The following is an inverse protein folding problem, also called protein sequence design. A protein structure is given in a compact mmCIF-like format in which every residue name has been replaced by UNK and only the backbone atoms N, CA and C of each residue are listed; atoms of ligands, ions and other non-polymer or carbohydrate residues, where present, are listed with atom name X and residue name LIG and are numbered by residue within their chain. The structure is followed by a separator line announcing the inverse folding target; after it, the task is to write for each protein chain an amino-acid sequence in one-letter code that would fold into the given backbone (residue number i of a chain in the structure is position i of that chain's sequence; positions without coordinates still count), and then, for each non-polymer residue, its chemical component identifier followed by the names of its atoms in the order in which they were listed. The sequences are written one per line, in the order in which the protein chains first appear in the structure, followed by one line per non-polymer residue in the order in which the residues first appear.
data_IF_209784872460
#
_entry.id   IF_209784872460
#
_cell.length_a   1.000
_cell.length_b   1.000
_cell.length_c   1.000
_cell.angle_alpha   90.00
_cell.angle_beta   90.00
_cell.angle_gamma   90.00
#
_symmetry.space_group_name_H-M   'P 1'
#
loop_
_entity.id
_entity.type
_entity.pdbx_description
1 polymer ?
#
# COMPACT_ATOMS: atom_id res chain seq x y z
N UNK A 1 -28.75 -2.10 -51.70
CA UNK A 1 -27.70 -1.66 -51.65
C UNK A 1 -27.93 -1.71 -49.98
N UNK A 2 -27.28 -2.10 -49.09
CA UNK A 2 -27.24 -2.39 -47.77
C UNK A 2 -26.49 -1.55 -47.11
N UNK A 3 -27.25 -0.30 -46.25
CA UNK A 3 -26.46 0.87 -44.94
C UNK A 3 -25.56 0.41 -44.49
N UNK A 4 -24.50 0.70 -44.03
CA UNK A 4 -23.64 0.43 -43.02
C UNK A 4 -23.98 1.19 -41.83
N UNK A 5 -23.69 0.54 -40.70
CA UNK A 5 -24.48 0.83 -39.10
C UNK A 5 -23.73 2.41 -38.65
N UNK A 6 -24.00 3.64 -38.15
CA UNK A 6 -23.05 4.59 -37.77
C UNK A 6 -22.31 4.11 -36.90
N UNK A 7 -20.61 4.51 -36.60
CA UNK A 7 -20.01 3.65 -35.82
C UNK A 7 -20.05 4.39 -34.39
N UNK A 8 -20.12 3.75 -33.50
CA UNK A 8 -20.10 3.98 -32.08
C UNK A 8 -19.30 5.28 -31.61
N UNK A 9 -19.92 6.34 -31.29
CA UNK A 9 -18.32 7.53 -30.78
C UNK A 9 -17.73 6.93 -29.90
N UNK A 10 -16.48 7.19 -30.02
CA UNK A 10 -15.41 6.51 -29.20
C UNK A 10 -15.44 7.78 -28.49
N UNK A 11 -15.94 7.28 -26.78
CA UNK A 11 -15.66 7.70 -25.83
C UNK A 11 -13.93 8.01 -25.69
N UNK A 12 -13.40 9.64 -25.62
CA UNK A 12 -12.35 9.81 -25.58
C UNK A 12 -11.76 9.80 -23.83
N UNK A 13 -11.14 8.74 -23.81
CA UNK A 13 -10.59 8.57 -22.40
C UNK A 13 -10.05 10.05 -21.51
N UNK A 14 -10.61 9.86 -20.10
CA UNK A 14 -9.86 11.40 -19.88
C UNK A 14 -7.91 10.60 -19.42
N UNK A 15 -7.51 12.23 -18.96
CA UNK A 15 -5.79 11.99 -18.78
C UNK A 15 -5.77 11.11 -17.75
N UNK A 16 -6.67 11.47 -16.59
CA UNK A 16 -7.20 10.64 -15.30
C UNK A 16 -7.44 8.99 -15.59
N UNK A 17 -8.01 8.92 -16.64
CA UNK A 17 -8.11 7.41 -16.96
C UNK A 17 -7.00 6.92 -17.54
N UNK A 18 -6.30 7.65 -18.02
CA UNK A 18 -4.82 7.20 -19.26
C UNK A 18 -4.33 6.88 -18.30
N UNK A 19 -3.69 7.63 -16.82
CA UNK A 19 -2.60 7.80 -15.70
C UNK A 19 -2.73 6.31 -15.14
N UNK A 20 -4.33 6.19 -14.82
CA UNK A 20 -4.69 4.77 -14.60
C UNK A 20 -4.57 3.85 -14.66
N UNK A 21 -4.62 3.68 -16.10
CA UNK A 21 -4.20 2.16 -17.10
C UNK A 21 -2.45 2.46 -16.98
N UNK A 22 -1.99 3.35 -17.11
CA UNK A 22 -0.67 3.39 -16.95
C UNK A 22 0.14 2.73 -16.02
N UNK A 23 -0.98 3.19 -15.11
CA UNK A 23 -0.06 2.55 -13.41
C UNK A 23 -0.64 1.56 -13.47
N UNK A 24 -1.87 0.71 -13.66
CA UNK A 24 -2.42 -0.56 -13.46
C UNK A 24 -0.98 -1.53 -14.16
N UNK A 25 -0.52 -1.26 -15.39
CA UNK A 25 0.18 -1.60 -16.23
C UNK A 25 1.68 -2.22 -16.01
N UNK A 26 2.42 -0.95 -15.41
CA UNK A 26 3.15 -0.70 -14.95
C UNK A 26 3.62 -1.29 -13.32
N UNK A 27 2.07 -1.37 -12.46
CA UNK A 27 2.63 -2.50 -11.13
C UNK A 27 2.70 -3.94 -12.14
N UNK A 28 1.98 -4.23 -12.63
CA UNK A 28 2.34 -5.97 -12.84
C UNK A 28 3.69 -6.13 -13.73
N UNK A 29 4.31 -5.27 -14.26
CA UNK A 29 5.81 -5.46 -14.91
C UNK A 29 6.43 -5.11 -13.81
N UNK A 30 6.39 -4.14 -13.21
CA UNK A 30 7.10 -4.02 -11.52
C UNK A 30 7.48 -5.60 -10.73
N UNK A 31 5.93 -5.57 -10.19
CA UNK A 31 5.73 -6.71 -9.40
C UNK A 31 6.29 -8.19 -10.07
N UNK A 32 6.32 -8.15 -11.44
CA UNK A 32 6.71 -9.46 -11.62
C UNK A 32 8.58 -8.92 -12.41
N UNK A 33 8.84 -8.26 -12.80
CA UNK A 33 10.08 -8.22 -13.51
C UNK A 33 11.15 -7.03 -12.70
N UNK A 34 10.67 -6.12 -11.49
CA UNK A 34 11.68 -5.41 -10.53
C UNK A 34 11.77 -4.35 -11.47
N UNK A 35 12.28 -3.02 -10.73
CA UNK A 35 12.41 -1.97 -11.62
C UNK A 35 13.16 -1.81 -12.87
N UNK A 36 14.44 -2.85 -12.66
CA UNK A 36 15.40 -2.98 -13.97
C UNK A 36 14.40 -4.00 -15.18
N UNK A 37 13.48 -4.46 -14.54
CA UNK A 37 12.27 -5.31 -16.00
C UNK A 37 11.72 -4.15 -16.66
N UNK A 38 11.19 -2.56 -15.65
CA UNK A 38 9.89 -2.07 -16.00
C UNK A 38 11.13 -0.85 -17.42
N UNK A 39 9.75 -1.79 -18.65
CA UNK A 39 10.50 -1.38 -19.84
C UNK A 39 9.00 -0.29 -20.12
N UNK A 40 9.24 1.35 -20.32
CA UNK A 40 8.85 2.52 -20.69
C UNK A 40 7.64 2.16 -21.78
N UNK A 41 8.40 1.53 -22.80
CA UNK A 41 7.89 0.82 -24.09
C UNK A 41 7.24 -0.15 -24.08
N UNK A 42 7.52 -1.33 -22.99
CA UNK A 42 6.18 -2.44 -22.70
C UNK A 42 4.74 -1.52 -21.82
N UNK A 43 5.42 -0.52 -21.42
CA UNK A 43 3.56 -0.31 -20.71
C UNK A 43 3.35 0.60 -21.60
N UNK A 44 4.01 1.22 -22.49
CA UNK A 44 3.30 2.33 -23.67
C UNK A 44 2.74 1.47 -24.59
N UNK A 45 3.36 -0.19 -25.07
CA UNK A 45 2.37 -1.33 -25.75
C UNK A 45 1.59 -1.43 -24.94
N UNK A 46 1.25 -1.71 -23.60
CA UNK A 46 0.47 -2.80 -22.82
C UNK A 46 -1.23 -1.64 -22.74
N UNK A 47 -0.59 -0.09 -22.91
CA UNK A 47 -1.78 0.81 -22.87
C UNK A 47 -2.27 1.38 -24.14
N UNK A 48 -1.51 0.90 -25.19
CA UNK A 48 -1.80 1.09 -26.41
C UNK A 48 -1.28 2.92 -27.16
N UNK A 49 -0.22 3.21 -26.33
CA UNK A 49 -0.04 4.55 -26.92
C UNK A 49 1.85 4.59 -27.42
N UNK A 50 2.11 5.75 -27.88
CA UNK A 50 3.38 5.77 -27.81
C UNK A 50 4.52 6.07 -27.31
N UNK A 51 5.59 5.48 -26.81
CA UNK A 51 6.41 5.34 -25.75
C UNK A 51 6.51 7.39 -25.38
N UNK A 52 6.49 8.18 -26.56
CA UNK A 52 6.90 9.17 -26.20
C UNK A 52 5.36 9.68 -25.60
N UNK A 53 4.05 9.45 -26.44
CA UNK A 53 2.68 9.67 -25.61
C UNK A 53 2.61 9.24 -24.32
N UNK A 54 3.21 8.19 -23.60
CA UNK A 54 3.35 7.87 -22.25
C UNK A 54 4.36 9.02 -21.29
N UNK A 55 5.57 9.39 -21.79
CA UNK A 55 5.85 9.78 -21.67
C UNK A 55 5.85 11.56 -20.77
N UNK A 56 4.49 12.28 -21.61
CA UNK A 56 3.70 13.40 -21.68
C UNK A 56 3.09 13.34 -20.56
N UNK A 57 2.65 11.86 -19.92
CA UNK A 57 1.92 11.71 -18.73
C UNK A 57 2.70 11.46 -17.51
N UNK A 58 3.87 10.75 -17.38
CA UNK A 58 5.04 10.37 -16.71
C UNK A 58 6.31 10.85 -16.39
N UNK A 59 6.52 12.00 -17.76
CA UNK A 59 7.86 12.39 -17.59
C UNK A 59 8.75 11.66 -17.77
N UNK A 60 9.59 10.93 -17.03
CA UNK A 60 10.70 9.70 -16.82
C UNK A 60 10.18 8.50 -16.32
N UNK A 61 10.97 7.61 -16.80
CA UNK A 61 11.06 6.23 -15.58
C UNK A 61 10.95 6.04 -13.88
N UNK A 62 11.70 7.14 -13.54
CA UNK A 62 11.69 7.77 -12.26
C UNK A 62 10.02 8.21 -11.79
N UNK A 63 9.84 9.33 -12.86
CA UNK A 63 8.56 9.92 -12.76
C UNK A 63 7.22 8.45 -12.37
N UNK A 64 7.39 7.94 -13.75
CA UNK A 64 6.49 6.25 -12.84
C UNK A 64 6.87 5.69 -12.05
N UNK A 65 7.76 5.60 -11.71
CA UNK A 65 7.94 5.01 -10.15
C UNK A 65 7.35 5.94 -8.76
N UNK A 66 7.43 7.26 -9.17
CA UNK A 66 6.90 7.99 -8.05
C UNK A 66 5.44 7.95 -7.93
N UNK A 67 4.78 7.75 -9.24
CA UNK A 67 3.23 7.68 -9.54
C UNK A 67 2.87 6.02 -9.05
N UNK A 68 3.77 5.13 -9.05
CA UNK A 68 3.27 3.56 -8.72
C UNK A 68 3.46 3.88 -7.05
N UNK A 69 4.68 4.52 -6.27
CA UNK A 69 4.66 4.30 -4.70
C UNK A 69 3.66 5.69 -4.55
N UNK A 70 3.78 7.03 -4.74
CA UNK A 70 2.58 7.56 -3.93
C UNK A 70 1.63 7.81 -4.41
N UNK A 71 1.38 7.60 -5.72
CA UNK A 71 -0.48 8.01 -6.24
C UNK A 71 -1.13 6.76 -6.12
N UNK A 72 -0.50 5.02 -6.18
CA UNK A 72 -1.17 4.25 -5.76
C UNK A 72 -0.80 3.52 -4.72
N UNK A 73 0.29 3.17 -3.94
CA UNK A 73 0.33 2.51 -2.44
C UNK A 73 0.02 3.36 -1.73
N UNK A 74 0.60 4.32 -1.62
CA UNK A 74 0.48 5.39 -0.10
C UNK A 74 -1.31 6.00 0.10
N UNK A 75 -1.72 5.92 -0.86
CA UNK A 75 -3.28 6.61 -0.61
C UNK A 75 -4.58 5.78 -0.13
N UNK A 76 -3.78 4.26 -0.05
CA UNK A 76 -5.13 3.38 0.61
C UNK A 76 -4.16 2.53 1.72
N UNK A 77 -5.59 2.18 2.11
CA UNK A 77 -4.95 1.17 3.30
C UNK A 77 -4.58 2.00 4.77
N UNK A 78 -5.13 3.32 4.40
CA UNK A 78 -4.75 4.69 5.32
C UNK A 78 -5.56 4.10 6.93
N UNK A 79 -5.22 5.23 7.74
CA UNK A 79 -6.58 4.62 8.83
C UNK A 79 -7.25 5.93 8.23
N UNK A 80 -7.62 7.37 7.49
CA UNK A 80 -8.41 7.61 7.36
C UNK A 80 -9.35 6.48 6.26
N UNK A 81 -8.86 5.50 5.62
CA UNK A 81 -9.63 4.94 4.69
C UNK A 81 -10.00 3.69 5.66
N UNK A 82 -9.37 3.31 7.08
CA UNK A 82 -10.28 2.69 8.34
C UNK A 82 -11.69 2.92 8.96
N UNK A 83 -10.76 4.50 9.03
CA UNK A 83 -12.65 5.34 9.21
C UNK A 83 -13.53 5.52 8.07
N UNK A 84 -13.25 5.58 6.91
CA UNK A 84 -14.21 5.57 5.38
C UNK A 84 -15.18 4.34 6.03
N UNK A 85 -14.43 3.33 6.15
CA UNK A 85 -15.33 2.01 6.31
C UNK A 85 -16.23 1.84 6.99
N UNK A 86 -16.49 2.82 8.03
CA UNK A 86 -17.46 2.66 9.32
C UNK A 86 -17.41 1.48 9.93
N UNK A 87 -16.45 0.88 9.90
CA UNK A 87 -15.91 -0.19 11.49
C UNK A 87 -16.25 0.56 12.37
N UNK A 88 -17.21 -0.21 13.58
CA UNK A 88 -17.42 0.11 14.82
C UNK A 88 -15.60 0.92 16.02
N UNK A 89 -14.93 -0.02 15.46
CA UNK A 89 -13.41 0.05 16.20
C UNK A 89 -12.82 1.22 15.43
N UNK A 90 -13.22 1.48 14.39
CA UNK A 90 -12.41 2.99 13.70
C UNK A 90 -12.64 4.30 13.95
N UNK A 91 -14.65 4.03 14.69
CA UNK A 91 -15.36 5.27 14.63
C UNK A 91 -15.63 5.62 16.30
N UNK A 92 -15.05 4.89 17.30
CA UNK A 92 -15.25 4.78 18.28
C UNK A 92 -14.98 6.37 19.30
N UNK A 93 -15.73 6.70 20.36
CA UNK A 93 -16.04 7.83 20.60
C UNK A 93 -14.67 8.37 21.07
N UNK A 94 -13.72 7.32 21.87
CA UNK A 94 -12.48 7.69 22.00
C UNK A 94 -11.40 7.46 21.30
N UNK A 95 -11.64 7.28 20.21
CA UNK A 95 -10.25 7.47 18.56
C UNK A 95 -10.41 5.67 18.61
N UNK A 96 -9.88 5.42 17.30
CA UNK A 96 -9.95 4.52 16.42
C UNK A 96 -8.93 3.31 17.65
N UNK A 97 -8.85 1.60 17.15
CA UNK A 97 -8.59 0.72 17.71
C UNK A 97 -7.45 0.48 16.76
N UNK A 98 -6.07 0.73 17.66
CA UNK A 98 -4.94 -0.17 16.37
C UNK A 98 -4.71 -1.35 15.76
N UNK A 99 -5.45 -2.23 17.29
CA UNK A 99 -5.34 -3.85 16.76
C UNK A 99 -6.55 -3.40 15.50
N UNK A 100 -7.59 -2.96 15.54
CA UNK A 100 -8.54 -3.25 14.28
C UNK A 100 -8.20 -2.63 13.30
N UNK A 101 -7.61 -1.48 13.22
CA UNK A 101 -6.60 -0.89 12.39
C UNK A 101 -5.59 -1.80 11.49
N UNK A 102 -4.78 -2.55 12.18
CA UNK A 102 -3.90 -4.07 11.70
C UNK A 102 -4.23 -5.24 11.10
N UNK A 103 -5.92 -5.50 11.68
CA UNK A 103 -6.23 -5.90 10.73
C UNK A 103 -6.74 -5.89 9.68
N UNK A 104 -7.59 -4.45 9.63
CA UNK A 104 -8.11 -4.16 8.60
C UNK A 104 -6.84 -3.89 7.52
N UNK A 105 -5.51 -3.62 7.83
CA UNK A 105 -4.58 -3.01 6.92
C UNK A 105 -4.01 -4.51 6.21
N UNK A 106 -3.92 -5.40 7.14
CA UNK A 106 -3.56 -6.55 6.65
C UNK A 106 -4.54 -7.45 5.41
N UNK A 107 -5.81 -7.33 5.95
CA UNK A 107 -7.20 -8.00 4.79
C UNK A 107 -7.23 -6.74 3.67
N UNK A 108 -6.60 -5.59 4.08
CA UNK A 108 -6.86 -4.64 2.54
C UNK A 108 -5.58 -4.99 1.69
N UNK A 109 -4.33 -5.38 2.52
CA UNK A 109 -2.74 -5.87 1.52
C UNK A 109 -3.30 -7.21 1.09
N UNK A 110 -3.68 -8.32 1.35
CA UNK A 110 -4.21 -9.63 1.45
C UNK A 110 -5.15 -9.26 0.31
N UNK A 111 -6.13 -8.64 0.08
CA UNK A 111 -6.81 -8.19 -1.55
C UNK A 111 -5.96 -7.64 -2.63
N UNK A 112 -4.73 -7.26 -2.34
CA UNK A 112 -3.81 -6.37 -3.23
C UNK A 112 -2.96 -6.92 -3.96
N UNK A 113 -2.64 -8.25 -4.19
CA UNK A 113 -1.07 -9.14 -4.18
C UNK A 113 -0.26 -8.46 -4.86
N UNK A 114 -0.88 -8.12 -6.24
CA UNK A 114 0.04 -6.89 -7.24
C UNK A 114 0.34 -5.55 -6.82
N UNK A 115 0.00 -4.87 -5.57
CA UNK A 115 0.53 -3.79 -5.27
C UNK A 115 1.37 -4.21 -4.20
N UNK A 116 1.03 -5.15 -3.42
CA UNK A 116 2.03 -5.96 -2.24
C UNK A 116 3.52 -6.25 -2.67
N UNK A 117 3.43 -7.19 -4.21
CA UNK A 117 4.52 -8.11 -4.52
C UNK A 117 5.23 -6.48 -5.45
N UNK A 118 4.70 -5.74 -6.04
CA UNK A 118 5.27 -4.17 -6.44
C UNK A 118 5.97 -3.48 -5.10
N UNK A 119 5.79 -3.62 -3.87
CA UNK A 119 6.33 -2.74 -2.69
C UNK A 119 7.38 -3.86 -2.34
N UNK A 120 6.84 -5.17 -2.58
CA UNK A 120 7.72 -5.94 -1.73
C UNK A 120 9.08 -6.24 -2.48
N UNK A 121 8.75 -6.03 -4.18
CA UNK A 121 10.27 -6.35 -4.98
C UNK A 121 10.94 -4.75 -4.83
N UNK A 122 10.35 -3.67 -4.76
CA UNK A 122 10.94 -2.30 -4.79
C UNK A 122 11.67 -2.33 -3.40
N UNK A 123 11.04 -2.59 -2.47
CA UNK A 123 11.64 -2.48 -1.03
C UNK A 123 12.84 -3.20 -0.90
N UNK A 124 13.39 -4.19 -1.62
CA UNK A 124 14.42 -4.84 -1.97
C UNK A 124 15.31 -4.40 -2.56
N UNK A 125 14.98 -3.70 -4.23
CA UNK A 125 16.00 -3.44 -4.98
C UNK A 125 16.71 -1.87 -4.59
N UNK A 126 15.38 -1.14 -3.48
CA UNK A 126 16.06 0.42 -3.12
C UNK A 126 16.91 -0.17 -1.80
N UNK A 127 17.32 -0.89 -1.81
CA UNK A 127 18.44 -1.17 -0.25
C UNK A 127 20.03 -0.64 -0.86
N UNK A 128 19.62 -0.61 -2.75
CA UNK A 128 20.98 -0.17 -2.96
C UNK A 128 20.89 2.10 -3.19
N UNK A 129 21.58 2.58 -2.79
CA UNK A 129 21.88 3.81 -2.25
C UNK A 129 21.18 4.68 -3.88
N UNK A 130 22.29 3.95 -5.01
CA UNK A 130 21.96 4.20 -6.30
C UNK A 130 20.30 4.59 -6.95
N UNK A 131 19.75 3.72 -6.34
CA UNK A 131 18.42 3.10 -6.79
C UNK A 131 17.13 4.27 -6.76
N UNK A 132 16.44 4.38 -7.57
CA UNK A 132 15.77 5.92 -7.92
C UNK A 132 14.53 6.03 -6.52
N UNK A 133 14.37 4.70 -5.84
CA UNK A 133 12.67 4.47 -4.73
C UNK A 133 13.92 4.79 -3.41
N UNK A 134 15.01 4.80 -3.51
CA UNK A 134 15.76 4.94 -2.23
C UNK A 134 15.63 5.83 -1.33
N UNK A 135 14.93 7.06 -1.47
CA UNK A 135 14.74 8.06 -0.51
C UNK A 135 13.29 7.36 -0.35
N UNK A 136 12.46 7.08 -0.56
CA UNK A 136 11.24 6.71 -0.68
C UNK A 136 11.12 5.41 0.79
N UNK A 137 11.59 4.72 0.46
CA UNK A 137 11.95 3.52 1.35
C UNK A 137 12.77 3.81 2.94
N UNK A 138 13.77 4.67 2.43
CA UNK A 138 14.09 5.06 4.04
C UNK A 138 13.98 6.22 4.54
N UNK A 139 12.50 6.74 3.86
CA UNK A 139 12.47 7.87 4.76
C UNK A 139 10.61 7.10 5.65
N UNK A 140 10.36 6.22 4.53
CA UNK A 140 8.70 5.51 4.79
C UNK A 140 8.34 5.44 6.40
N UNK A 141 9.70 4.99 7.31
CA UNK A 141 9.13 4.60 8.56
C UNK A 141 8.69 5.87 9.47
N UNK A 142 9.63 6.81 8.96
CA UNK A 142 9.53 8.27 9.90
C UNK A 142 8.12 8.71 9.43
N UNK A 143 7.60 8.83 7.78
CA UNK A 143 6.54 9.34 7.56
C UNK A 143 5.57 8.88 7.62
N UNK A 144 5.16 7.30 7.45
CA UNK A 144 4.21 6.69 8.64
C UNK A 144 4.01 6.76 9.95
N UNK A 145 5.29 7.11 10.52
CA UNK A 145 4.99 7.42 11.92
C UNK A 145 4.03 8.88 12.12
N UNK A 146 4.32 10.01 11.15
CA UNK A 146 4.33 11.39 11.41
C UNK A 146 3.07 11.13 10.72
N UNK A 147 2.23 10.40 9.88
CA UNK A 147 0.93 10.38 9.71
C UNK A 147 0.35 9.67 10.45
N UNK A 148 0.72 8.40 10.85
CA UNK A 148 -0.51 7.94 11.65
C UNK A 148 -0.34 8.92 13.39
N UNK A 149 0.30 9.71 13.42
CA UNK A 149 0.06 10.54 14.50
C UNK A 149 -0.55 11.73 15.01
N UNK A 150 -1.33 11.89 13.37
CA UNK A 150 -2.14 12.91 13.25
C UNK A 150 -3.49 12.37 13.93
N UNK A 151 -3.65 11.08 13.96
CA UNK A 151 -5.03 10.21 14.48
C UNK A 151 -5.00 9.99 16.21
N UNK A 152 -6.27 10.20 16.12
CA UNK A 152 -6.72 9.68 17.34
C UNK A 152 -6.36 8.31 18.10
N UNK A 153 -5.84 7.31 18.40
CA UNK A 153 -5.86 6.12 18.78
C UNK A 153 -6.34 5.83 20.21
N UNK A 154 -7.09 4.83 20.27
CA UNK A 154 -7.51 4.70 21.99
C UNK A 154 -6.55 3.74 22.84
N UNK A 155 -5.66 4.31 23.47
CA UNK A 155 -4.87 3.24 24.37
C UNK A 155 -5.30 3.03 25.73
N UNK A 156 -4.87 2.20 26.03
CA UNK A 156 -4.72 1.09 27.17
C UNK A 156 -4.02 2.21 28.56
N UNK A 157 -4.66 2.14 29.56
CA UNK A 157 -4.52 3.20 31.03
C UNK A 157 -2.69 2.98 30.92
N UNK A 158 -2.11 1.61 30.73
CA UNK A 158 -0.87 1.50 31.04
C UNK A 158 0.02 1.48 30.02
N UNK A 159 -0.40 2.12 28.96
CA UNK A 159 0.11 3.04 28.14
C UNK A 159 0.18 4.44 27.58
N UNK A 160 -1.09 5.19 28.53
CA UNK A 160 -1.31 6.78 28.92
C UNK A 160 -0.18 6.93 29.86
N UNK A 161 0.18 6.08 30.80
CA UNK A 161 0.74 6.04 32.04
C UNK A 161 2.45 6.43 31.94
N UNK A 162 3.01 5.68 31.01
CA UNK A 162 4.17 5.06 30.05
C UNK A 162 4.52 6.47 29.25
N UNK A 163 3.42 7.22 28.65
CA UNK A 163 3.65 8.34 28.06
C UNK A 163 2.95 8.53 26.99
N UNK A 164 1.82 7.78 26.74
CA UNK A 164 0.77 7.60 25.57
C UNK A 164 1.36 7.53 24.13
N UNK A 165 0.82 7.72 23.33
CA UNK A 165 0.90 7.32 21.57
C UNK A 165 2.67 7.56 21.42
N UNK A 166 3.56 8.43 21.92
CA UNK A 166 4.39 8.27 21.58
C UNK A 166 5.73 7.49 21.92
N UNK A 167 5.11 6.79 22.92
CA UNK A 167 5.78 5.55 23.57
C UNK A 167 5.40 3.97 21.90
N UNK A 168 4.34 4.36 21.93
CA UNK A 168 4.08 3.26 20.63
C UNK A 168 4.55 3.16 19.32
N UNK A 169 6.07 4.31 19.01
CA UNK A 169 6.76 4.08 17.82
C UNK A 169 7.32 2.98 17.92
N UNK A 170 8.47 2.26 18.37
CA UNK A 170 8.79 1.25 18.59
C UNK A 170 7.66 -0.01 18.32
N UNK A 171 6.56 0.00 18.73
CA UNK A 171 5.39 -1.60 18.66
C UNK A 171 5.17 -1.41 17.28
N UNK A 172 4.49 -0.32 16.43
CA UNK A 172 4.18 0.02 15.24
C UNK A 172 5.02 -0.06 14.16
N UNK A 173 6.32 0.27 14.47
CA UNK A 173 7.74 -0.21 13.36
C UNK A 173 7.65 -1.94 13.25
N UNK A 174 7.62 -2.32 14.72
CA UNK A 174 8.27 -3.87 14.57
C UNK A 174 6.34 -5.16 13.88
N UNK A 175 5.54 -4.20 14.12
CA UNK A 175 4.13 -4.38 13.75
C UNK A 175 4.30 -4.68 12.31
N UNK A 176 4.83 -3.40 11.42
CA UNK A 176 4.72 -2.89 9.97
C UNK A 176 6.02 -3.76 9.39
N UNK A 177 7.06 -4.08 10.37
CA UNK A 177 7.96 -5.42 9.85
C UNK A 177 7.80 -6.49 10.22
N UNK A 178 7.03 -6.96 11.18
CA UNK A 178 6.46 -8.08 11.04
C UNK A 178 5.07 -8.49 9.94
N UNK A 179 4.19 -7.70 9.35
CA UNK A 179 3.72 -7.75 8.28
C UNK A 179 4.50 -7.85 7.05
N UNK A 180 5.83 -7.00 6.61
CA UNK A 180 6.37 -6.96 5.38
C UNK A 180 7.18 -9.15 5.95
N UNK A 181 7.25 -9.35 6.50
CA UNK A 181 7.90 -11.05 6.97
C UNK A 181 6.70 -11.43 6.54
N UNK A 182 5.55 -11.88 7.10
CA UNK A 182 4.14 -12.50 6.59
C UNK A 182 3.95 -12.21 5.14
N UNK A 183 3.75 -10.77 4.74
CA UNK A 183 4.25 -10.86 3.15
C UNK A 183 5.01 -11.69 2.16
N UNK A 184 6.37 -11.71 2.29
CA UNK A 184 7.19 -12.33 1.68
C UNK A 184 7.47 -14.01 1.64
N UNK A 185 6.21 -14.43 3.24
CA UNK A 185 6.04 -15.65 2.85
C UNK A 185 4.57 -16.54 2.33
N UNK A 186 4.03 -14.72 1.87
CA UNK A 186 2.42 -15.59 0.87
C UNK A 186 3.20 -15.55 -0.25
N UNK A 187 3.78 -14.74 -0.70
CA UNK A 187 4.60 -15.30 -1.60
C UNK A 187 5.41 -16.36 -2.39
N UNK A 188 5.58 -17.30 -0.94
CA UNK A 188 6.47 -18.30 -1.21
C UNK A 188 4.91 -19.91 -1.63
N UNK A 189 5.64 -21.24 -1.50
CA UNK A 189 4.99 -22.22 -1.35
C UNK A 189 5.15 -22.95 -1.08
N UNK A 190 3.84 -23.43 -0.26
CA UNK A 190 2.37 -23.08 -0.53
C UNK A 190 2.26 -21.97 -0.14
N UNK A 191 1.52 -20.92 -0.43
CA UNK A 191 0.69 -20.14 -0.15
C UNK A 191 -0.14 -19.65 1.46
N UNK A 192 0.90 -18.91 2.17
CA UNK A 192 -0.14 -18.42 3.18
C UNK A 192 -1.28 -17.90 3.51
N UNK A 193 -2.44 -17.47 4.03
CA UNK A 193 -3.10 -16.32 4.77
C UNK A 193 -2.29 -15.48 5.27
N UNK A 194 -2.33 -14.37 4.67
CA UNK A 194 -2.19 -13.02 5.56
C UNK A 194 -2.31 -12.88 7.17
N UNK A 195 -4.23 -12.80 6.49
CA UNK A 195 -5.06 -12.59 7.88
C UNK A 195 -5.34 -13.59 8.74
N UNK A 196 -4.90 -15.27 8.36
CA UNK A 196 -5.08 -16.23 9.43
C UNK A 196 -3.70 -16.21 9.78
N UNK A 197 -2.55 -15.58 9.28
CA UNK A 197 -1.12 -16.02 10.70
C UNK A 197 -1.33 -14.21 10.93
N UNK A 198 -1.90 -13.15 10.91
CA UNK A 198 -2.05 -11.99 11.49
C UNK A 198 -2.55 -12.20 12.88
N UNK A 199 -3.80 -13.36 12.72
CA UNK A 199 -4.53 -13.56 13.57
C UNK A 199 -3.69 -13.92 14.75
N UNK A 200 -2.75 -14.95 14.74
CA UNK A 200 -1.85 -15.93 15.39
C UNK A 200 -0.90 -14.53 16.14
N UNK A 201 -0.51 -13.63 15.50
CA UNK A 201 0.46 -13.09 16.26
C UNK A 201 -0.24 -11.74 16.48
N UNK A 202 -1.09 -11.18 16.49
CA UNK A 202 -2.05 -10.06 16.99
C UNK A 202 -2.04 -10.33 18.85
N UNK A 203 -2.46 -11.47 19.53
CA UNK A 203 -2.59 -11.84 20.59
C UNK A 203 -0.58 -11.87 21.10
N UNK A 204 0.35 -11.54 20.68
CA UNK A 204 1.51 -11.57 21.22
C UNK A 204 1.91 -9.96 21.24
N UNK A 205 1.15 -9.11 19.87
CA UNK A 205 1.69 -7.82 19.88
C UNK A 205 0.80 -7.30 21.04
N UNK A 206 -0.42 -7.37 20.89
CA UNK A 206 -1.47 -6.57 21.97
C UNK A 206 -1.60 -7.72 22.67
N UNK A 207 -1.03 -7.85 23.83
CA UNK A 207 -1.43 -8.99 24.79
C UNK A 207 -2.66 -9.16 25.52
N UNK A 208 -2.80 -9.62 26.30
CA UNK A 208 -4.12 -10.15 27.39
C UNK A 208 -3.51 -9.95 28.63
N UNK A 209 -4.14 -8.85 29.90
CA UNK A 209 -5.66 -8.46 29.33
C UNK A 209 -5.24 -6.97 29.26
N UNK A 210 -3.76 -6.47 29.17
CA UNK A 210 -3.30 -4.85 28.84
C UNK A 210 -5.19 -4.67 27.55
N UNK A 211 -4.76 -5.01 26.44
CA UNK A 211 -5.42 -4.92 25.36
C UNK A 211 -6.80 -5.11 25.33
N UNK A 212 -7.49 -6.33 25.92
CA UNK A 212 -8.98 -6.80 25.55
C UNK A 212 -10.15 -5.81 26.03
N UNK A 213 -10.62 -4.72 26.35
CA UNK A 213 -10.93 -3.15 25.95
C UNK A 213 -10.49 -2.73 25.08
N UNK A 214 -9.06 -2.83 23.84
CA UNK A 214 -8.95 -2.26 22.85
C UNK A 214 -8.72 -2.50 21.78
N UNK A 215 -8.71 -4.35 21.46
CA UNK A 215 -9.69 -4.50 20.09
C UNK A 215 -10.61 -4.31 19.26
#
# INVERSE_FOLDING_TARGET
MASTPPAKPRIRMSAEQRREQIVEVATDLVATHGFNGLSLQRVADGVGITQAGLLHYIGTKEGLLRLLLDQRYDRQGTPQDFIDSGDPAATHPEGMSLPAYFRYLVAFNEARPRLMGLYMTLGVEATDETHPAYDYFINRPDQVWDYYSQFTWRLPPQVIEAGGWATMRPLVEMVLEAMDGIQVRYFRRPAISLSQEWARWEPVLFPSPTWDGYR
#
